data_IF_942477396596
#
_entry.id   IF_942477396596
#
_cell.length_a   1.000
_cell.length_b   1.000
_cell.length_c   1.000
_cell.angle_alpha   90.00
_cell.angle_beta   90.00
_cell.angle_gamma   90.00
#
_symmetry.space_group_name_H-M   'P 1'
#
loop_
_entity.id
_entity.type
_entity.pdbx_description
1 polymer ?
#
# COMPACT_ATOMS: atom_id res chain seq x y z
N UNK A 1 -10.27 -5.40 15.66
CA UNK A 1 -8.92 -5.34 15.39
C UNK A 1 -8.44 -6.05 14.96
N UNK A 2 -7.68 -6.06 13.93
CA UNK A 2 -6.48 -7.09 13.90
C UNK A 2 -5.06 -6.57 14.34
N UNK A 3 -4.46 -8.11 15.20
CA UNK A 3 -3.27 -7.81 16.13
C UNK A 3 -2.46 -7.66 15.50
N UNK A 4 -2.00 -6.72 14.09
CA UNK A 4 -0.79 -6.17 13.09
C UNK A 4 0.73 -6.93 14.59
N UNK A 5 0.78 -6.31 14.98
CA UNK A 5 1.51 -6.32 16.16
C UNK A 5 1.53 -7.96 16.44
N UNK A 6 1.59 -8.68 16.84
CA UNK A 6 1.37 -10.16 16.98
C UNK A 6 1.84 -10.45 15.77
N UNK A 7 1.60 -10.37 14.77
CA UNK A 7 1.46 -11.15 13.30
C UNK A 7 2.84 -10.28 12.61
N UNK A 8 3.53 -9.42 13.49
CA UNK A 8 4.58 -8.96 12.22
C UNK A 8 5.81 -9.76 12.30
N UNK A 9 6.03 -10.50 13.21
CA UNK A 9 7.33 -11.66 13.13
C UNK A 9 7.27 -12.53 11.94
N UNK A 10 5.75 -13.14 11.86
CA UNK A 10 5.80 -13.71 11.16
C UNK A 10 4.94 -13.42 9.85
N UNK A 11 5.08 -12.39 9.62
CA UNK A 11 4.68 -11.15 8.24
C UNK A 11 5.24 -12.06 6.88
N UNK A 12 6.37 -11.97 6.72
CA UNK A 12 7.44 -12.67 5.75
C UNK A 12 7.59 -13.70 5.17
N UNK A 13 7.44 -15.16 6.35
CA UNK A 13 7.27 -16.42 6.51
C UNK A 13 6.21 -16.78 5.48
N UNK A 14 5.08 -16.15 5.11
CA UNK A 14 4.45 -16.18 4.00
C UNK A 14 4.50 -15.80 2.69
N UNK A 15 5.03 -16.96 1.43
CA UNK A 15 6.13 -16.91 0.36
C UNK A 15 4.79 -16.08 -0.38
N UNK A 16 3.43 -16.24 -0.58
CA UNK A 16 2.10 -15.53 -1.10
C UNK A 16 2.28 -14.28 -1.30
N UNK A 17 3.14 -13.44 0.30
CA UNK A 17 3.07 -11.93 0.46
C UNK A 17 4.05 -11.30 -0.40
N UNK A 18 5.27 -12.31 -0.12
CA UNK A 18 6.37 -12.07 -0.73
C UNK A 18 6.55 -11.21 -1.98
N UNK A 19 5.62 -12.83 -2.94
CA UNK A 19 5.69 -13.07 -3.99
C UNK A 19 4.82 -11.71 -5.01
N UNK A 20 2.92 -11.71 -3.64
CA UNK A 20 2.74 -10.39 -4.56
C UNK A 20 3.72 -8.84 -4.40
N UNK A 21 4.11 -8.69 -3.56
CA UNK A 21 4.84 -7.57 -3.50
C UNK A 21 5.79 -7.40 -4.42
N UNK A 22 6.52 -8.40 -4.82
CA UNK A 22 7.47 -8.18 -6.02
C UNK A 22 6.85 -8.18 -7.41
N UNK A 23 5.41 -8.78 -7.45
CA UNK A 23 4.55 -8.34 -8.82
C UNK A 23 3.87 -7.09 -8.85
N UNK A 24 3.37 -6.53 -7.80
CA UNK A 24 3.67 -5.19 -7.32
C UNK A 24 4.68 -4.60 -7.92
N UNK A 25 5.50 -4.69 -7.43
CA UNK A 25 6.54 -3.69 -7.96
C UNK A 25 6.90 -3.92 -9.41
N UNK A 26 6.99 -4.98 -9.83
CA UNK A 26 7.74 -5.23 -11.02
C UNK A 26 6.12 -4.21 -11.91
N UNK A 27 4.87 -4.31 -11.90
CA UNK A 27 3.86 -3.57 -12.28
C UNK A 27 4.21 -2.53 -12.68
N UNK A 28 4.61 -1.53 -10.98
CA UNK A 28 5.04 -0.01 -10.64
C UNK A 28 6.11 0.23 -11.39
N UNK A 29 7.34 -0.40 -11.83
CA UNK A 29 8.03 -0.24 -13.14
C UNK A 29 7.89 -0.04 -13.78
N UNK A 30 7.09 -0.97 -14.22
CA UNK A 30 6.62 -0.33 -16.10
C UNK A 30 5.61 0.56 -16.46
N UNK A 31 4.62 1.39 -15.41
CA UNK A 31 3.90 1.71 -15.38
C UNK A 31 4.26 3.60 -15.09
N UNK A 32 5.21 3.58 -14.08
CA UNK A 32 5.91 4.82 -13.65
C UNK A 32 7.75 4.77 -13.56
N UNK A 33 8.03 6.20 -14.57
CA UNK A 33 9.56 5.83 -14.83
C UNK A 33 9.80 6.29 -13.07
N UNK A 34 10.29 5.65 -12.81
CA UNK A 34 11.33 5.68 -11.00
C UNK A 34 12.35 6.11 -11.21
N UNK A 35 13.16 6.78 -10.34
CA UNK A 35 14.39 7.17 -10.59
C UNK A 35 14.78 7.00 -9.07
N UNK A 36 16.00 7.57 -9.06
CA UNK A 36 16.96 8.11 -7.44
C UNK A 36 17.59 9.07 -7.02
N UNK A 37 16.10 10.04 -7.92
CA UNK A 37 16.24 11.30 -7.17
C UNK A 37 14.52 11.09 -6.58
N UNK A 38 14.01 10.53 -6.72
CA UNK A 38 12.04 10.48 -5.93
C UNK A 38 12.63 10.50 -4.85
N UNK A 39 11.34 11.01 -4.27
CA UNK A 39 11.10 10.83 -2.45
C UNK A 39 10.06 10.08 -2.92
N UNK A 40 9.70 8.94 -1.85
CA UNK A 40 8.37 8.08 -1.96
C UNK A 40 8.29 7.92 -0.31
N UNK A 41 6.64 7.93 -0.56
CA UNK A 41 5.80 7.43 0.91
C UNK A 41 5.00 6.15 0.49
N UNK A 42 5.43 5.12 0.99
CA UNK A 42 4.80 3.54 1.72
C UNK A 42 4.26 3.97 2.48
N UNK A 43 2.52 4.05 2.53
CA UNK A 43 1.64 3.88 3.84
C UNK A 43 1.21 2.69 3.93
N UNK A 44 0.68 2.40 5.27
CA UNK A 44 0.62 0.85 5.72
C UNK A 44 1.47 -0.17 4.97
N UNK A 45 2.86 0.15 4.99
CA UNK A 45 4.15 -0.53 4.94
C UNK A 45 4.04 -1.97 5.38
N UNK A 46 3.63 -2.04 7.36
CA UNK A 46 4.01 -3.50 7.33
C UNK A 46 5.04 -3.66 7.73
N UNK A 47 6.02 -4.89 7.29
CA UNK A 47 7.25 -5.35 7.22
C UNK A 47 8.15 -4.60 6.13
N UNK A 48 7.53 -3.50 5.38
CA UNK A 48 8.22 -3.15 3.84
C UNK A 48 8.77 -3.71 2.48
N UNK A 49 7.94 -4.94 3.02
CA UNK A 49 8.01 -6.15 1.43
C UNK A 49 7.79 -5.47 0.18
N UNK A 50 7.03 -4.11 -0.24
CA UNK A 50 7.08 -3.80 -1.50
C UNK A 50 7.70 -3.00 -1.68
N UNK A 51 8.37 -1.55 -0.53
CA UNK A 51 9.60 -1.36 -0.75
C UNK A 51 10.81 -1.90 -1.13
N UNK A 52 11.24 -2.91 -0.15
CA UNK A 52 12.21 -3.21 -0.71
C UNK A 52 12.74 -4.27 -1.66
N UNK A 53 11.58 -4.50 -2.43
CA UNK A 53 11.31 -4.72 -3.59
C UNK A 53 11.67 -3.35 -4.89
N UNK A 54 10.99 -2.30 -4.56
CA UNK A 54 11.53 -0.82 -5.00
C UNK A 54 13.04 -0.10 -4.73
N UNK A 55 13.35 -0.57 -3.31
CA UNK A 55 14.12 0.09 -2.94
C UNK A 55 16.20 0.37 -3.64
N UNK A 56 15.87 -0.44 -4.59
CA UNK A 56 16.73 0.27 -5.86
C UNK A 56 16.61 1.38 -7.02
N UNK A 57 15.23 1.74 -7.07
CA UNK A 57 14.97 2.48 -8.02
C UNK A 57 13.98 3.53 -7.80
N UNK A 58 14.50 3.91 -6.17
CA UNK A 58 14.15 5.42 -5.30
C UNK A 58 14.95 5.74 -4.85
N UNK A 59 14.83 7.09 -4.51
CA UNK A 59 16.17 7.67 -3.77
C UNK A 59 15.85 7.47 -2.34
N UNK A 60 14.67 7.97 -1.72
CA UNK A 60 14.36 8.31 -0.50
C UNK A 60 13.00 7.27 -0.18
N UNK A 61 12.71 6.40 0.95
CA UNK A 61 11.21 5.84 1.27
C UNK A 61 11.04 6.08 2.30
N UNK A 62 10.16 6.82 2.57
CA UNK A 62 9.52 6.81 3.95
C UNK A 62 8.39 6.05 3.96
N UNK A 63 8.46 5.23 4.77
CA UNK A 63 7.64 3.94 5.37
C UNK A 63 7.08 3.81 6.32
N UNK A 64 5.84 3.93 6.23
CA UNK A 64 4.62 4.64 7.02
C UNK A 64 3.78 3.34 7.69
N UNK A 65 3.22 2.88 8.91
CA UNK A 65 2.52 2.30 9.54
C UNK A 65 2.12 2.70 10.82
N UNK A 66 0.86 2.58 11.13
CA UNK A 66 0.45 2.50 12.85
C UNK A 66 0.90 0.99 13.61
N UNK A 67 1.78 0.64 13.07
CA UNK A 67 1.48 -0.89 14.16
C UNK A 67 3.01 -0.84 14.54
N UNK A 68 3.29 -0.44 15.53
CA UNK A 68 4.50 -0.70 16.05
C UNK A 68 5.68 -1.81 15.80
N UNK A 69 5.20 -2.87 16.08
CA UNK A 69 5.34 -4.26 15.68
C UNK A 69 5.87 -4.43 14.49
N UNK A 70 5.11 -4.02 13.28
CA UNK A 70 5.59 -3.65 12.23
C UNK A 70 6.82 -3.07 11.86
N UNK A 71 7.15 -1.87 12.06
CA UNK A 71 7.96 -1.22 12.32
C UNK A 71 9.11 -1.31 12.84
N UNK A 72 9.25 -2.25 13.93
CA UNK A 72 10.31 -2.73 15.06
C UNK A 72 10.89 -3.63 14.19
N UNK A 73 10.33 -4.75 13.19
CA UNK A 73 10.48 -5.98 12.37
C UNK A 73 11.14 -5.12 11.19
N UNK A 74 10.45 -4.47 10.87
CA UNK A 74 11.27 -3.27 9.21
C UNK A 74 12.24 -2.61 9.88
N UNK A 75 12.60 -2.38 11.23
CA UNK A 75 13.79 -1.87 11.34
C UNK A 75 14.82 -2.51 11.51
N UNK A 76 14.95 -3.72 11.98
CA UNK A 76 15.63 -4.76 11.96
C UNK A 76 16.09 -5.39 11.20
N UNK A 77 14.85 -5.68 9.99
CA UNK A 77 15.51 -5.31 8.26
C UNK A 77 16.72 -4.43 7.81
N UNK A 78 15.94 -3.43 7.81
CA UNK A 78 16.63 -2.34 7.01
C UNK A 78 18.06 -2.44 7.97
N UNK A 79 18.18 -2.48 8.93
CA UNK A 79 20.16 -2.83 9.27
C UNK A 79 20.27 -4.01 8.91
N UNK A 80 19.90 -4.89 9.06
CA UNK A 80 20.67 -6.22 8.89
C UNK A 80 21.03 -6.37 6.89
N UNK A 81 19.97 -5.74 6.82
CA UNK A 81 20.40 -5.24 4.78
C UNK A 81 21.19 -4.51 4.66
N UNK A 82 21.69 -3.21 5.79
CA UNK A 82 22.24 -2.35 5.35
C UNK A 82 22.05 -1.12 4.43
N UNK A 83 20.90 -1.22 4.25
CA UNK A 83 20.03 -0.10 3.74
C UNK A 83 19.91 0.89 4.30
N UNK A 84 20.13 2.13 3.57
CA UNK A 84 19.78 3.54 4.16
C UNK A 84 19.07 4.36 3.31
N UNK A 85 18.38 4.12 2.62
CA UNK A 85 17.39 5.03 1.63
C UNK A 85 15.57 4.57 2.68
N UNK A 86 15.69 3.69 3.33
CA UNK A 86 14.48 3.53 4.05
C UNK A 86 14.24 3.94 5.65
N UNK A 87 13.60 5.11 5.46
CA UNK A 87 12.98 5.04 6.77
C UNK A 87 12.00 4.77 7.29
N UNK A 88 11.81 3.98 8.57
CA UNK A 88 10.19 3.66 9.10
C UNK A 88 9.75 4.74 9.79
N UNK A 89 8.40 5.47 9.57
CA UNK A 89 7.97 6.01 10.51
C UNK A 89 6.22 5.47 11.16
N UNK A 90 5.91 6.41 12.33
CA UNK A 90 4.80 5.66 12.81
C UNK A 90 4.06 6.78 12.60
N UNK A 91 3.21 6.63 11.90
CA UNK A 91 1.88 7.53 11.18
C UNK A 91 0.58 7.08 10.60
N UNK A 92 -0.16 7.45 11.61
CA UNK A 92 -1.82 7.46 11.34
C UNK A 92 -2.19 8.54 10.76
N UNK A 93 -2.84 9.04 9.51
CA UNK A 93 -2.62 10.03 8.58
C UNK A 93 -4.53 10.26 9.61
N UNK A 94 -4.99 9.77 9.73
CA UNK A 94 -6.56 9.74 10.50
C UNK A 94 -6.48 10.92 11.74
N UNK A 95 -5.31 10.73 12.18
CA UNK A 95 -5.01 11.28 13.95
C UNK A 95 -3.89 11.99 14.14
N UNK A 96 -2.89 11.94 13.54
CA UNK A 96 -1.45 12.11 13.61
C UNK A 96 -1.40 13.83 12.79
N UNK A 97 -0.72 14.63 13.08
CA UNK A 97 -0.55 16.03 12.39
C UNK A 97 0.16 15.39 10.92
N UNK A 98 -0.40 16.23 10.39
CA UNK A 98 -0.24 16.34 9.10
C UNK A 98 1.27 16.43 8.70
N UNK A 99 2.34 15.31 7.91
CA UNK A 99 3.34 16.08 7.47
C UNK A 99 3.73 16.83 6.68
N UNK A 100 4.69 17.51 7.36
CA UNK A 100 5.58 18.83 6.27
C UNK A 100 6.01 18.30 4.60
N UNK A 101 6.31 17.22 4.84
CA UNK A 101 7.31 16.59 3.70
C UNK A 101 6.61 16.59 2.38
N UNK A 102 7.06 16.51 1.41
CA UNK A 102 6.41 16.30 0.22
C UNK A 102 6.86 14.93 -0.29
N UNK A 103 6.16 14.36 -1.51
CA UNK A 103 6.85 13.07 -2.07
C UNK A 103 6.54 13.32 -3.46
N UNK A 104 7.16 12.51 -4.24
CA UNK A 104 6.80 12.44 -5.76
C UNK A 104 5.95 11.24 -6.14
N UNK A 105 6.13 10.33 -5.39
CA UNK A 105 5.63 8.92 -5.43
C UNK A 105 4.61 8.86 -3.97
N UNK A 106 3.79 8.11 -3.74
CA UNK A 106 2.70 7.87 -2.87
C UNK A 106 2.22 6.70 -3.14
N UNK A 107 2.25 5.28 -2.55
CA UNK A 107 2.05 3.96 -2.31
C UNK A 107 1.78 2.94 -1.39
N UNK A 108 0.70 2.23 -1.95
CA UNK A 108 0.26 1.36 -0.42
C UNK A 108 -0.05 0.06 -1.21
N UNK A 109 -0.03 -1.17 -0.58
CA UNK A 109 -0.42 -2.70 -0.97
C UNK A 109 -1.36 -3.45 -0.07
N UNK A 110 -2.41 -3.71 -0.31
CA UNK A 110 -3.43 -4.39 0.80
C UNK A 110 -3.48 -3.16 1.89
N UNK A 111 -3.24 -2.23 2.33
CA UNK A 111 -3.70 -0.93 3.29
C UNK A 111 -5.19 -0.41 2.84
N UNK A 112 -5.60 -0.21 1.23
CA UNK A 112 -6.50 0.87 1.34
C UNK A 112 -8.00 0.66 2.42
N UNK A 113 -8.11 -1.05 2.09
CA UNK A 113 -9.33 -1.37 2.25
C UNK A 113 -9.42 -1.73 3.96
N UNK A 114 -8.32 -1.00 4.96
CA UNK A 114 -8.79 -1.53 6.04
C UNK A 114 -9.06 0.29 6.44
N UNK A 115 -8.89 1.12 5.42
CA UNK A 115 -8.74 2.47 5.84
C UNK A 115 -10.39 3.29 5.44
N UNK A 116 -10.57 3.32 6.83
CA UNK A 116 -12.39 3.59 7.33
C UNK A 116 -13.18 5.22 6.11
N UNK A 117 -12.16 5.79 6.27
CA UNK A 117 -12.56 7.27 5.40
C UNK A 117 -11.69 7.37 4.17
N UNK A 118 -12.41 6.44 2.83
CA UNK A 118 -11.49 6.55 2.00
C UNK A 118 -11.33 7.77 1.46
N UNK A 119 -12.70 8.71 1.49
CA UNK A 119 -12.45 10.13 0.93
C UNK A 119 -11.59 10.86 1.33
N UNK A 120 -11.16 11.30 2.72
CA UNK A 120 -10.32 11.51 2.83
C UNK A 120 -9.03 11.46 3.46
N UNK A 121 -8.50 9.75 3.37
CA UNK A 121 -7.17 9.74 2.87
C UNK A 121 -6.98 9.79 1.58
N UNK A 122 -7.63 9.95 0.71
CA UNK A 122 -7.07 9.97 -0.60
C UNK A 122 -6.72 11.71 -1.19
N UNK A 123 -7.68 12.78 -0.28
CA UNK A 123 -7.43 13.95 -0.06
C UNK A 123 -6.06 13.92 0.28
N UNK A 124 -5.66 13.34 1.54
CA UNK A 124 -4.08 13.67 1.95
C UNK A 124 -3.45 12.75 1.04
N UNK A 125 -3.19 12.06 0.78
CA UNK A 125 -2.24 11.16 -0.10
C UNK A 125 -1.95 12.47 -1.15
N UNK A 126 -3.04 13.39 -1.95
CA UNK A 126 -2.71 14.09 -2.65
C UNK A 126 -2.36 15.44 -2.31
N UNK A 127 -2.23 15.71 -1.15
CA UNK A 127 -1.88 16.41 -0.22
C UNK A 127 -0.40 16.06 0.44
N UNK A 128 -0.27 15.26 0.58
CA UNK A 128 1.43 14.87 0.41
C UNK A 128 2.55 14.88 -1.02
N UNK A 129 1.52 14.31 -2.23
CA UNK A 129 2.28 14.83 -3.37
C UNK A 129 3.22 15.93 -3.65
N UNK A 130 3.88 15.81 -4.25
CA UNK A 130 4.05 17.09 -4.75
C UNK A 130 3.37 17.37 -6.53
N UNK A 131 3.42 18.30 -7.55
CA UNK A 131 2.53 18.63 -8.56
C UNK A 131 3.02 17.31 -9.74
N UNK A 132 2.32 17.00 -10.10
CA UNK A 132 2.83 15.93 -10.84
C UNK A 132 3.07 14.45 -10.12
N UNK A 133 2.95 14.31 -8.91
CA UNK A 133 3.56 13.08 -8.33
C UNK A 133 2.82 12.43 -8.63
N UNK A 134 2.87 11.38 -8.31
CA UNK A 134 1.89 9.51 -8.73
C UNK A 134 1.08 9.17 -7.26
N UNK A 135 0.16 8.65 -7.36
CA UNK A 135 -0.55 7.88 -6.43
C UNK A 135 -0.53 6.74 -6.72
N UNK A 136 -0.32 5.39 -6.15
CA UNK A 136 -0.29 3.86 -6.67
C UNK A 136 -1.02 3.16 -5.61
N UNK A 137 -2.23 2.36 -5.58
CA UNK A 137 -2.60 1.65 -4.71
C UNK A 137 -2.98 0.42 -5.22
N UNK A 138 -2.13 -0.98 -5.26
CA UNK A 138 -2.78 -2.06 -4.78
C UNK A 138 -4.01 -2.94 -3.92
N UNK A 139 -4.74 -3.17 -4.48
CA UNK A 139 -5.72 -3.53 -3.36
C UNK A 139 -7.31 -4.77 -3.99
N UNK A 140 -7.87 -4.65 -2.84
CA UNK A 140 -8.96 -5.83 -3.76
C UNK A 140 -9.70 -5.46 -4.41
N UNK A 141 -10.27 -5.95 -5.50
CA UNK A 141 -11.61 -5.39 -5.76
C UNK A 141 -12.72 -6.20 -5.59
N UNK A 142 -13.63 -5.50 -5.57
CA UNK A 142 -15.24 -5.82 -4.82
C UNK A 142 -15.36 -7.12 -4.82
N UNK A 143 -15.53 -7.70 -3.24
CA UNK A 143 -15.76 -8.96 -2.79
C UNK A 143 -17.15 -8.82 -2.14
N UNK A 144 -17.39 -10.66 -1.60
CA UNK A 144 -18.70 -10.52 -0.68
C UNK A 144 -18.90 -10.86 0.71
N UNK A 145 -17.21 -10.11 1.16
CA UNK A 145 -16.95 -10.70 2.91
C UNK A 145 -15.89 -11.72 2.97
N UNK A 146 -16.28 -12.79 2.14
CA UNK A 146 -15.07 -13.91 2.33
C UNK A 146 -13.87 -13.82 2.35
N UNK A 147 -13.21 -12.54 2.16
CA UNK A 147 -11.65 -12.42 2.21
C UNK A 147 -11.15 -12.48 3.37
N UNK A 148 -11.36 -12.17 4.14
CA UNK A 148 -10.78 -11.93 5.75
C UNK A 148 -11.93 -12.93 6.70
N UNK A 149 -11.22 -14.27 6.90
CA UNK A 149 -11.66 -15.25 7.29
C UNK A 149 -10.98 -14.93 8.99
N UNK A 150 -10.49 -14.47 9.87
CA UNK A 150 -9.43 -13.92 10.41
C UNK A 150 -10.36 -12.91 11.76
N UNK A 151 -11.70 -13.31 11.57
CA UNK A 151 -12.22 -12.60 12.13
C UNK A 151 -11.79 -10.67 12.28
N UNK A 152 -11.33 -10.36 11.25
CA UNK A 152 -11.07 -8.86 10.84
C UNK A 152 -12.53 -8.63 10.40
N UNK A 153 -13.40 -6.98 10.95
CA UNK A 153 -14.21 -6.48 11.23
C UNK A 153 -13.91 -4.90 10.82
N UNK A 154 -14.85 -4.27 10.30
CA UNK A 154 -14.84 -2.89 10.28
C UNK A 154 -13.37 -2.49 8.96
N UNK A 155 -13.42 -3.16 7.83
CA UNK A 155 -13.02 -3.16 6.29
C UNK A 155 -13.56 -2.81 5.64
N UNK A 156 -13.30 -2.22 4.70
CA UNK A 156 -14.18 -2.44 3.25
C UNK A 156 -14.10 -3.56 2.66
N UNK A 157 -15.21 -4.12 1.91
CA UNK A 157 -15.12 -5.57 1.04
C UNK A 157 -14.42 -5.44 0.11
N UNK A 158 -13.53 -5.03 -0.38
CA UNK A 158 -12.98 -4.34 -1.38
C UNK A 158 -13.39 -3.26 -2.05
N UNK A 159 -12.49 -2.91 -3.22
CA UNK A 159 -13.46 -1.41 -3.81
C UNK A 159 -13.65 -2.15 -5.70
N UNK A 160 -14.79 -1.26 -5.93
CA UNK A 160 -15.81 -1.07 -7.27
C UNK A 160 -14.81 -0.06 -7.94
N UNK A 161 -14.02 -0.47 -8.93
CA UNK A 161 -13.01 0.33 -9.61
C UNK A 161 -13.90 1.92 -9.89
N UNK A 162 -14.75 1.42 -10.56
CA UNK A 162 -15.57 2.99 -10.82
C UNK A 162 -16.25 3.63 -9.76
N UNK A 163 -16.33 3.07 -8.83
CA UNK A 163 -16.91 4.21 -7.69
C UNK A 163 -15.48 4.69 -7.43
N UNK A 164 -14.60 3.88 -7.58
CA UNK A 164 -13.16 4.54 -6.20
C UNK A 164 -12.34 5.16 -7.50
N UNK A 165 -12.23 5.15 -8.71
CA UNK A 165 -12.20 6.19 -9.67
C UNK A 165 -12.81 7.48 -9.76
N UNK A 166 -14.38 7.75 -9.62
CA UNK A 166 -14.74 8.81 -9.14
C UNK A 166 -13.98 9.64 -7.74
N UNK A 167 -14.08 8.49 -6.87
CA UNK A 167 -13.29 9.16 -5.57
C UNK A 167 -12.01 9.80 -5.59
N UNK A 168 -11.23 9.02 -6.11
CA UNK A 168 -9.89 9.67 -6.73
C UNK A 168 -9.78 10.89 -7.57
N UNK A 169 -10.26 10.73 -8.58
CA UNK A 169 -10.45 12.37 -9.38
C UNK A 169 -11.30 13.43 -8.41
N UNK A 170 -12.35 13.02 -7.08
CA UNK A 170 -12.87 14.48 -6.21
C UNK A 170 -11.40 14.94 -5.59
N UNK A 171 -10.43 14.00 -5.48
CA UNK A 171 -9.60 13.88 -4.13
C UNK A 171 -8.23 14.92 -5.02
N UNK A 172 -8.67 15.30 -6.55
CA UNK A 172 -7.49 16.31 -7.29
C UNK A 172 -6.90 15.01 -8.24
N UNK A 173 -6.72 13.85 -8.49
CA UNK A 173 -6.09 13.47 -8.95
C UNK A 173 -6.43 13.18 -10.96
N UNK A 174 -6.01 13.23 -11.56
CA UNK A 174 -5.84 12.71 -12.77
C UNK A 174 -5.51 11.92 -13.78
N UNK A 175 -5.65 11.15 -15.06
CA UNK A 175 -4.99 9.95 -15.37
C UNK A 175 -5.04 8.73 -14.55
N UNK A 176 -6.50 8.54 -13.90
CA UNK A 176 -6.95 7.37 -13.01
C UNK A 176 -6.85 6.24 -14.06
N UNK A 177 -6.15 4.91 -13.71
CA UNK A 177 -5.88 3.96 -14.38
C UNK A 177 -6.01 2.89 -13.78
N UNK A 178 -6.48 1.49 -13.76
CA UNK A 178 -6.44 0.21 -13.35
C UNK A 178 -6.41 -0.92 -14.06
N UNK A 179 -5.46 -2.02 -13.60
CA UNK A 179 -5.16 -3.18 -14.04
C UNK A 179 -5.08 -4.06 -12.96
N UNK A 180 -5.07 -5.06 -13.34
CA UNK A 180 -5.41 -6.71 -12.48
C UNK A 180 -4.14 -7.02 -12.98
N UNK A 181 -3.31 -7.16 -11.31
CA UNK A 181 -1.80 -7.14 -11.25
C UNK A 181 -1.33 -8.67 -10.47
N UNK A 182 -2.21 -9.00 -9.69
CA UNK A 182 -2.09 -10.54 -9.05
C UNK A 182 -3.82 -10.96 -8.82
N UNK A 183 -3.89 -12.13 -8.35
CA UNK A 183 -5.16 -12.80 -7.93
C UNK A 183 -4.36 -13.59 -6.95
N UNK A 184 -5.29 -13.55 -5.56
CA UNK A 184 -4.97 -14.59 -4.43
C UNK A 184 -5.95 -15.59 -4.30
N UNK A 185 -5.64 -16.23 -4.47
CA UNK A 185 -5.98 -18.11 -4.27
C UNK A 185 -6.62 -18.49 -2.95
N UNK A 186 -7.87 -18.41 -2.29
CA UNK A 186 -7.80 -18.95 -1.00
C UNK A 186 -9.25 -19.91 -0.86
N UNK A 187 -9.09 -21.35 0.04
CA UNK A 187 -10.22 -22.27 0.38
C UNK A 187 -11.17 -21.56 1.25
N UNK A 188 -12.41 -21.42 1.02
CA UNK A 188 -12.91 -21.30 1.62
C UNK A 188 -14.47 -22.42 1.93
N UNK A 189 -13.99 -22.90 2.84
CA UNK A 189 -15.19 -24.57 3.21
C UNK A 189 -14.31 -25.30 1.95
N UNK A 190 -14.83 -26.21 1.44
CA UNK A 190 -14.43 -26.67 0.47
C UNK A 190 -14.24 -26.20 -1.33
N UNK A 191 -14.30 -24.67 -1.24
CA UNK A 191 -14.15 -24.14 -3.06
C UNK A 191 -12.85 -23.37 -2.50
N UNK A 192 -12.18 -23.37 -4.05
CA UNK A 192 -11.41 -22.49 -4.16
C UNK A 192 -11.73 -21.38 -4.25
N UNK A 193 -11.77 -19.74 -3.85
CA UNK A 193 -12.16 -18.91 -4.16
C UNK A 193 -11.21 -17.50 -5.03
N UNK A 194 -11.26 -16.84 -5.63
CA UNK A 194 -9.97 -16.08 -6.35
C UNK A 194 -10.58 -14.57 -6.02
N UNK A 195 -9.59 -13.79 -5.36
CA UNK A 195 -9.84 -12.46 -5.22
C UNK A 195 -8.76 -11.72 -5.80
N UNK A 196 -9.01 -10.88 -7.13
CA UNK A 196 -8.42 -10.04 -8.11
C UNK A 196 -7.34 -9.14 -6.68
N UNK A 197 -6.39 -8.63 -6.57
CA UNK A 197 -5.75 -7.55 -6.96
C UNK A 197 -5.63 -6.40 -7.74
N UNK A 198 -6.59 -5.32 -8.00
CA UNK A 198 -6.19 -4.29 -8.86
C UNK A 198 -4.77 -3.78 -8.40
N UNK A 199 -4.12 -2.62 -9.84
CA UNK A 199 -3.35 -2.04 -9.45
C UNK A 199 -4.05 -0.83 -9.97
N UNK A 200 -4.03 0.58 -8.99
CA UNK A 200 -4.64 1.55 -9.39
C UNK A 200 -3.32 2.63 -9.61
N UNK A 201 -2.91 3.57 -10.44
CA UNK A 201 -2.09 4.61 -10.85
C UNK A 201 -2.99 5.72 -11.49
N UNK A 202 -2.30 7.18 -10.21
CA UNK A 202 -3.28 8.62 -10.41
C UNK A 202 -1.93 9.35 -10.46
N UNK A 203 -2.43 10.55 -11.14
CA UNK A 203 -1.19 11.81 -10.97
C UNK A 203 -2.08 12.72 -10.63
N UNK A 204 -1.21 13.62 -9.56
CA UNK A 204 -2.04 14.95 -8.74
C UNK A 204 -1.87 16.06 -10.37
N UNK A 205 -2.57 16.84 -10.08
CA UNK A 205 -3.01 17.86 -10.83
C UNK A 205 -2.03 18.91 -10.81
#
# INVERSE_FOLDING_TARGET
MTNFDERARDWDSDPKKVERARVVADAIRKLIALSDCMKALEYGCGTGLLSFALQSDLGQITLADTSQGMLDVLGEKIASAGVTNMHPMRLDLSTDPFPAERYDLTYSLMTLHHIHDTDDILKKFNALLEPNGYLVAADLDKEDGSFHTDGTIDVHLGFDRGKLQKKVESAGFRNVAFSTVHEIRKKIGNKEKIFPIFLMTAQKQ
#
